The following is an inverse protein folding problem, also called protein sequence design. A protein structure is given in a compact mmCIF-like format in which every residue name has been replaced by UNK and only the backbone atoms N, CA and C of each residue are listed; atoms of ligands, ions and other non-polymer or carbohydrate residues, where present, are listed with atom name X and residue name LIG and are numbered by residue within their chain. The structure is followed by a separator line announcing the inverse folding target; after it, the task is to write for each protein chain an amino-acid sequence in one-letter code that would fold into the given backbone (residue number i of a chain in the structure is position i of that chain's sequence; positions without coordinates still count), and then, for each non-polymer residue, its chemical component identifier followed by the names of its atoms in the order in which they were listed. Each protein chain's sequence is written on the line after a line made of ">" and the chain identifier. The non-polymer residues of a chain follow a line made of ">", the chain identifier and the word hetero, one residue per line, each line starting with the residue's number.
data_IF_332947978376
#
_entry.id   IF_332947978376
#
_cell.length_a   1.000
_cell.length_b   1.000
_cell.length_c   1.000
_cell.angle_alpha   90.00
_cell.angle_beta   90.00
_cell.angle_gamma   90.00
#
_symmetry.space_group_name_H-M   'P 1'
#
loop_
_entity.id
_entity.type
_entity.pdbx_description
1 polymer ?
#
# COMPACT_ATOMS: atom_id res chain seq x y z
N UNK A 1 20.43 4.38 53.02
CA UNK A 1 21.05 4.46 51.72
C UNK A 1 20.28 3.41 51.16
N UNK A 2 19.17 3.77 50.82
CA UNK A 2 18.65 3.40 49.35
C UNK A 2 19.37 3.56 48.40
N UNK A 3 19.34 2.08 47.47
CA UNK A 3 19.84 1.66 46.23
C UNK A 3 18.84 2.19 45.62
N UNK A 4 19.23 3.46 44.89
CA UNK A 4 18.08 3.62 43.45
C UNK A 4 18.98 2.77 42.58
N UNK A 5 17.96 1.87 42.14
CA UNK A 5 18.20 0.87 40.91
C UNK A 5 17.84 2.40 40.07
N UNK A 6 19.40 2.69 39.43
CA UNK A 6 19.33 3.29 37.60
C UNK A 6 18.64 2.19 37.19
N UNK A 7 17.27 2.86 37.07
CA UNK A 7 16.15 2.32 35.68
C UNK A 7 17.19 2.12 34.41
N UNK A 8 17.59 1.08 33.95
CA UNK A 8 18.36 0.71 32.67
C UNK A 8 17.62 1.55 31.58
N UNK A 9 17.37 2.14 31.68
CA UNK A 9 16.82 3.49 30.63
C UNK A 9 17.81 3.88 29.26
N UNK A 10 18.97 3.05 29.13
CA UNK A 10 19.97 3.53 28.40
C UNK A 10 20.31 2.10 27.50
N UNK A 11 19.29 1.57 27.04
CA UNK A 11 19.07 0.19 25.95
C UNK A 11 18.18 0.83 24.67
N UNK A 12 18.77 1.78 24.12
CA UNK A 12 18.38 1.94 22.58
C UNK A 12 16.65 1.52 22.23
N UNK A 13 16.73 2.12 20.61
CA UNK A 13 15.01 1.37 20.70
C UNK A 13 14.70 0.27 20.50
N UNK A 14 14.04 -0.69 21.34
CA UNK A 14 13.09 -1.61 21.15
C UNK A 14 12.24 -1.79 20.27
N UNK A 15 12.47 -2.63 19.10
CA UNK A 15 12.26 -3.16 17.62
C UNK A 15 11.64 -4.47 18.08
N UNK A 16 10.83 -5.16 17.67
CA UNK A 16 10.04 -6.36 17.55
C UNK A 16 9.51 -6.77 16.42
N UNK A 17 10.07 -8.18 15.95
CA UNK A 17 9.80 -8.85 14.36
C UNK A 17 8.92 -9.79 14.72
N UNK A 18 7.59 -9.63 14.66
CA UNK A 18 6.71 -10.94 14.60
C UNK A 18 6.15 -11.49 13.13
N UNK A 19 6.86 -12.77 13.02
CA UNK A 19 6.41 -13.64 12.03
C UNK A 19 4.89 -14.68 12.28
N UNK A 20 3.86 -14.32 11.67
CA UNK A 20 2.73 -15.05 11.80
C UNK A 20 2.84 -15.52 11.11
N UNK A 21 2.22 -16.81 11.19
CA UNK A 21 1.67 -18.05 10.39
C UNK A 21 3.18 -18.77 9.52
N UNK A 22 2.34 -19.31 8.93
CA UNK A 22 3.87 -20.54 8.35
C UNK A 22 5.18 -19.49 7.74
N UNK A 23 3.97 -18.75 6.34
CA UNK A 23 5.35 -17.65 5.66
C UNK A 23 6.08 -16.55 6.57
N UNK A 24 5.14 -16.10 7.63
CA UNK A 24 6.34 -14.86 8.33
C UNK A 24 6.70 -15.40 9.23
N UNK A 25 6.84 -16.75 9.89
CA UNK A 25 7.91 -17.88 10.76
C UNK A 25 8.77 -18.15 9.92
N UNK A 26 8.56 -18.25 8.24
CA UNK A 26 9.96 -18.68 7.33
C UNK A 26 11.06 -17.67 7.36
N UNK A 27 9.80 -16.50 7.02
CA UNK A 27 10.70 -15.11 6.83
C UNK A 27 11.30 -15.00 8.32
N UNK A 28 11.19 -15.17 9.43
CA UNK A 28 11.90 -14.27 10.53
C UNK A 28 12.58 -15.75 10.80
N UNK A 29 12.74 -16.79 10.47
CA UNK A 29 13.67 -18.35 10.45
C UNK A 29 14.99 -17.50 9.83
N UNK A 30 14.77 -17.14 8.48
CA UNK A 30 15.62 -16.09 7.80
C UNK A 30 15.80 -14.94 7.72
N UNK A 31 15.58 -14.33 8.26
CA UNK A 31 16.37 -12.76 8.92
C UNK A 31 17.27 -13.17 10.14
N UNK A 32 16.46 -14.29 10.91
CA UNK A 32 17.90 -14.81 11.98
C UNK A 32 19.24 -15.48 11.20
N UNK A 33 18.96 -16.20 10.27
CA UNK A 33 20.07 -17.04 9.71
C UNK A 33 21.00 -15.92 8.83
N UNK A 34 20.32 -14.52 8.45
CA UNK A 34 20.93 -13.52 7.64
C UNK A 34 21.61 -12.85 8.87
N UNK A 35 21.11 -13.32 10.24
CA UNK A 35 22.14 -12.43 11.35
C UNK A 35 21.45 -11.08 11.65
N UNK A 36 20.39 -10.73 10.96
CA UNK A 36 20.05 -9.09 11.77
C UNK A 36 19.77 -9.19 13.08
N UNK A 37 20.50 -7.83 13.33
CA UNK A 37 20.48 -7.48 14.02
C UNK A 37 19.73 -6.35 15.21
N UNK A 38 19.75 -6.23 16.36
CA UNK A 38 19.03 -4.77 17.05
C UNK A 38 17.72 -5.19 16.85
N UNK A 39 17.31 -6.58 16.69
CA UNK A 39 15.60 -6.70 16.89
C UNK A 39 15.35 -8.10 17.83
N UNK A 40 14.24 -8.23 18.13
CA UNK A 40 13.49 -9.38 18.93
C UNK A 40 12.81 -9.92 17.91
N UNK A 41 12.68 -11.39 17.71
CA UNK A 41 12.22 -12.12 16.98
C UNK A 41 11.19 -12.93 17.55
N UNK A 42 9.66 -12.52 16.97
CA UNK A 42 9.12 -13.61 17.83
C UNK A 42 8.10 -14.42 16.55
N UNK A 43 8.17 -15.70 16.60
CA UNK A 43 7.51 -16.74 16.05
C UNK A 43 6.08 -16.72 16.52
N UNK A 44 5.03 -16.73 15.71
CA UNK A 44 3.71 -16.83 16.25
C UNK A 44 2.53 -17.91 14.89
N UNK A 45 2.11 -18.88 15.75
CA UNK A 45 1.30 -19.75 14.63
C UNK A 45 0.53 -21.01 15.60
N UNK A 46 -0.91 -21.13 14.38
CA UNK A 46 -1.60 -22.02 15.09
C UNK A 46 -0.40 -23.75 14.65
N UNK A 47 0.21 -23.77 13.84
CA UNK A 47 0.65 -24.91 13.41
C UNK A 47 1.94 -25.20 14.63
N UNK A 48 2.00 -26.22 15.59
CA UNK A 48 2.96 -26.53 16.87
C UNK A 48 4.28 -27.24 15.72
N UNK A 49 4.24 -27.48 15.14
CA UNK A 49 5.32 -29.03 14.01
C UNK A 49 6.15 -27.28 12.98
N UNK A 50 5.35 -26.13 12.70
CA UNK A 50 6.11 -25.01 12.46
C UNK A 50 6.83 -24.14 13.67
N UNK A 51 6.46 -24.25 14.48
CA UNK A 51 6.94 -23.75 15.80
C UNK A 51 8.51 -24.05 16.23
N UNK A 52 8.20 -25.46 16.81
CA UNK A 52 8.77 -26.58 17.28
C UNK A 52 10.59 -26.27 16.12
N UNK A 53 10.22 -25.61 15.13
CA UNK A 53 11.41 -25.75 14.22
C UNK A 53 11.57 -24.44 14.10
N UNK A 54 11.38 -23.38 15.06
CA UNK A 54 11.70 -21.85 14.77
C UNK A 54 12.92 -21.73 16.19
N UNK A 55 13.59 -21.15 15.40
CA UNK A 55 14.79 -20.15 16.46
C UNK A 55 14.57 -18.98 16.77
N UNK A 56 13.25 -18.29 17.09
CA UNK A 56 13.05 -17.22 17.47
C UNK A 56 12.93 -16.99 18.73
N UNK A 57 13.37 -15.75 19.48
CA UNK A 57 13.79 -15.25 20.87
C UNK A 57 12.28 -15.86 21.36
N UNK A 58 10.82 -15.70 20.88
CA UNK A 58 9.87 -15.64 21.82
C UNK A 58 8.86 -16.55 20.90
N UNK A 59 8.01 -17.63 21.40
CA UNK A 59 7.62 -18.33 20.50
C UNK A 59 6.07 -18.11 20.96
N UNK A 60 4.59 -18.10 20.64
CA UNK A 60 3.54 -17.93 20.92
C UNK A 60 2.39 -19.12 19.62
N UNK A 61 2.58 -20.06 20.44
CA UNK A 61 1.55 -20.69 19.83
C UNK A 61 -0.13 -20.07 19.95
N UNK A 62 -0.75 -20.08 19.14
CA UNK A 62 -2.21 -19.26 18.48
C UNK A 62 -2.98 -20.88 18.88
N UNK A 63 -3.66 -20.97 19.76
CA UNK A 63 -4.76 -21.66 19.82
C UNK A 63 -4.10 -22.90 20.48
N UNK A 64 -4.66 -24.03 20.94
CA UNK A 64 -4.49 -25.00 21.63
C UNK A 64 -3.82 -26.85 20.90
N UNK A 65 -4.30 -26.42 19.57
CA UNK A 65 -4.97 -27.66 18.99
C UNK A 65 -3.72 -28.04 18.55
N UNK A 66 -2.39 -26.93 17.80
CA UNK A 66 -1.16 -27.31 17.19
C UNK A 66 -1.62 -27.74 15.53
N UNK A 67 -2.63 -27.73 15.24
CA UNK A 67 -3.15 -28.44 14.13
C UNK A 67 -3.29 -27.43 12.65
N UNK A 68 -3.22 -26.37 13.18
CA UNK A 68 -2.87 -25.17 11.98
C UNK A 68 -4.70 -24.71 11.64
N UNK A 69 -4.88 -23.20 11.05
CA UNK A 69 -6.20 -22.82 10.60
C UNK A 69 -6.50 -23.52 9.31
N UNK A 70 -6.28 -24.09 9.08
CA UNK A 70 -6.59 -25.26 7.32
C UNK A 70 -7.53 -24.55 6.50
N UNK A 71 -6.06 -22.77 6.06
CA UNK A 71 -6.31 -21.92 5.23
C UNK A 71 -8.31 -21.65 5.23
N UNK A 72 -8.31 -21.18 6.98
CA UNK A 72 -9.47 -20.29 7.17
C UNK A 72 -9.32 -19.26 7.57
N UNK A 73 -9.12 -18.10 7.38
CA UNK A 73 -8.96 -16.72 8.22
C UNK A 73 -9.69 -16.44 9.17
N UNK A 74 -10.89 -16.83 9.32
CA UNK A 74 -11.57 -16.75 10.34
C UNK A 74 -11.03 -17.69 11.79
N UNK A 75 -10.73 -18.49 11.50
CA UNK A 75 -10.36 -19.48 12.24
C UNK A 75 -9.26 -18.93 13.21
N UNK A 76 -7.86 -18.40 12.21
CA UNK A 76 -6.89 -18.05 12.71
C UNK A 76 -6.97 -16.51 13.55
N UNK A 77 -8.49 -15.78 12.76
CA UNK A 77 -8.68 -14.66 14.01
C UNK A 77 -9.13 -14.94 15.26
N UNK A 78 -9.90 -15.99 15.14
CA UNK A 78 -10.38 -16.51 16.59
C UNK A 78 -9.47 -16.89 17.49
N UNK A 79 -8.71 -18.04 17.30
CA UNK A 79 -7.78 -18.22 17.49
C UNK A 79 -6.57 -17.29 18.67
N UNK A 80 -6.39 -16.61 17.53
CA UNK A 80 -5.42 -14.94 18.28
C UNK A 80 -6.23 -14.28 19.00
N UNK A 81 -7.47 -14.12 19.27
CA UNK A 81 -8.27 -13.67 19.85
C UNK A 81 -8.33 -13.78 20.86
N UNK A 82 -8.46 -15.46 21.35
CA UNK A 82 -8.44 -16.20 22.58
C UNK A 82 -6.85 -16.34 22.58
N UNK A 83 -5.79 -16.05 22.34
CA UNK A 83 -4.51 -15.79 22.91
C UNK A 83 -3.83 -14.39 23.00
N UNK A 84 -4.78 -13.33 22.81
CA UNK A 84 -4.62 -12.06 22.78
C UNK A 84 -3.43 -11.39 24.37
N UNK A 85 -3.69 -11.80 25.47
CA UNK A 85 -2.93 -12.05 26.37
C UNK A 85 -1.75 -12.03 26.15
N UNK A 86 -1.31 -13.43 25.59
CA UNK A 86 -0.59 -13.83 25.24
C UNK A 86 0.76 -12.59 23.63
N UNK A 87 -0.03 -12.82 23.11
CA UNK A 87 0.54 -11.58 22.49
C UNK A 87 0.81 -10.10 22.93
N UNK A 88 -0.10 -9.65 24.17
CA UNK A 88 0.37 -8.48 24.48
C UNK A 88 1.27 -8.33 25.62
N UNK A 89 1.89 -9.67 26.45
CA UNK A 89 2.61 -9.70 27.15
C UNK A 89 4.01 -9.86 26.50
N UNK A 90 4.12 -10.27 24.75
CA UNK A 90 5.36 -10.84 24.24
C UNK A 90 5.43 -9.14 23.56
N UNK A 91 4.90 -8.44 23.20
CA UNK A 91 4.74 -7.26 22.76
C UNK A 91 5.37 -5.79 23.74
N UNK A 92 5.37 -5.99 24.92
CA UNK A 92 5.36 -5.70 26.16
C UNK A 92 6.66 -4.98 26.08
N UNK A 93 7.00 -3.55 26.30
CA UNK A 93 8.25 -2.50 25.89
C UNK A 93 8.65 -2.19 24.61
N UNK A 94 7.94 -2.62 23.53
CA UNK A 94 8.28 -2.26 21.66
C UNK A 94 7.55 -1.57 21.83
N UNK A 95 8.58 -0.04 21.26
CA UNK A 95 8.45 1.01 20.37
C UNK A 95 8.20 0.94 19.39
N UNK A 96 8.32 0.18 18.43
CA UNK A 96 8.29 0.00 17.13
C UNK A 96 7.99 -2.22 17.07
N UNK A 97 6.95 -2.31 15.99
CA UNK A 97 6.82 -3.45 15.72
C UNK A 97 6.46 -3.95 14.57
N UNK A 98 7.24 -4.94 13.96
CA UNK A 98 7.00 -5.51 12.41
C UNK A 98 6.16 -6.93 12.74
N UNK A 99 5.66 -6.64 11.44
CA UNK A 99 4.77 -8.02 11.55
C UNK A 99 4.94 -8.23 10.05
N UNK A 100 5.69 -9.39 10.13
CA UNK A 100 5.70 -10.01 8.60
C UNK A 100 4.74 -11.53 8.48
N UNK A 101 4.10 -11.70 7.39
CA UNK A 101 2.67 -12.51 7.27
C UNK A 101 2.77 -12.83 5.84
N UNK A 102 2.69 -13.87 5.47
CA UNK A 102 1.94 -14.24 4.06
C UNK A 102 0.43 -14.28 3.87
N UNK A 103 -0.05 -13.36 3.10
CA UNK A 103 -1.52 -13.31 2.89
C UNK A 103 -2.41 -14.57 1.89
N UNK A 104 -3.79 -14.46 2.27
CA UNK A 104 -4.14 -15.79 1.46
C UNK A 104 -4.26 -17.07 2.10
N UNK A 105 -3.73 -17.72 3.14
CA UNK A 105 -3.59 -18.41 4.24
C UNK A 105 -4.55 -18.58 5.60
N UNK A 106 -4.56 -19.06 6.09
CA UNK A 106 -5.38 -19.13 7.34
C UNK A 106 -4.82 -18.30 8.74
N UNK A 107 -3.76 -18.69 8.93
CA UNK A 107 -3.24 -18.14 10.24
C UNK A 107 -2.38 -16.62 9.81
N UNK A 108 -1.69 -16.48 9.05
CA UNK A 108 -1.24 -15.12 8.50
C UNK A 108 -2.24 -14.10 8.16
N UNK A 109 -3.09 -14.45 7.57
CA UNK A 109 -4.34 -13.75 7.08
C UNK A 109 -5.51 -13.10 8.14
N UNK A 110 -5.33 -14.15 9.24
CA UNK A 110 -6.44 -13.64 10.40
C UNK A 110 -6.07 -13.63 11.67
N UNK A 111 -4.67 -13.74 11.90
CA UNK A 111 -3.69 -13.60 12.81
C UNK A 111 -3.06 -12.09 13.13
N UNK A 112 -2.95 -11.57 11.80
CA UNK A 112 -1.83 -10.59 12.04
C UNK A 112 -2.62 -9.47 11.92
N UNK A 113 -4.01 -9.47 11.63
CA UNK A 113 -4.50 -7.86 12.09
C UNK A 113 -4.57 -7.77 13.20
N UNK A 114 -5.34 -8.94 14.52
CA UNK A 114 -5.06 -9.10 15.97
C UNK A 114 -3.58 -8.62 16.24
N UNK A 115 -2.71 -9.42 15.97
CA UNK A 115 -1.48 -8.63 15.95
C UNK A 115 -1.29 -7.34 16.20
N UNK A 116 -1.49 -6.99 15.17
CA UNK A 116 -1.23 -5.28 14.36
C UNK A 116 -2.13 -4.31 15.52
N UNK A 117 -3.37 -4.92 15.80
CA UNK A 117 -4.42 -4.31 17.10
C UNK A 117 -3.31 -3.94 18.03
N UNK A 118 -3.09 -4.98 18.56
CA UNK A 118 -2.34 -5.37 20.46
C UNK A 118 -1.11 -4.41 20.16
N UNK A 119 -0.46 -4.33 19.14
CA UNK A 119 0.89 -3.74 19.13
C UNK A 119 0.52 -2.25 18.96
N UNK A 120 -0.56 -1.79 18.37
CA UNK A 120 -1.16 -0.07 18.28
C UNK A 120 -1.54 0.69 19.14
N UNK A 121 -2.66 -0.53 20.32
CA UNK A 121 -3.15 -0.34 21.31
C UNK A 121 -2.42 -0.35 22.61
N UNK A 122 -0.92 -1.17 22.14
CA UNK A 122 0.05 -0.48 23.38
C UNK A 122 0.92 0.78 23.29
N UNK A 123 0.46 1.38 21.70
CA UNK A 123 1.67 2.73 21.19
C UNK A 123 3.25 2.29 20.41
N UNK A 124 3.21 0.95 20.44
CA UNK A 124 4.49 0.96 19.63
C UNK A 124 3.80 1.25 17.74
N UNK A 125 5.10 2.12 17.09
CA UNK A 125 4.48 1.81 15.96
C UNK A 125 4.76 0.63 15.04
N UNK A 126 3.47 0.47 14.52
CA UNK A 126 3.03 -0.77 14.05
C UNK A 126 3.29 -0.78 12.14
N UNK A 127 4.16 -1.48 11.94
CA UNK A 127 4.71 -1.43 10.56
C UNK A 127 4.25 -3.44 9.95
N UNK A 128 3.49 -2.96 8.94
CA UNK A 128 2.95 -4.45 8.41
C UNK A 128 4.18 -4.86 7.15
N UNK A 129 4.81 -5.80 7.24
CA UNK A 129 5.36 -6.02 6.14
C UNK A 129 4.73 -7.76 4.93
N UNK A 130 4.25 -7.71 4.34
CA UNK A 130 3.12 -9.14 3.74
C UNK A 130 3.26 -8.82 2.64
N UNK A 131 3.30 -10.66 2.54
CA UNK A 131 3.35 -11.15 0.87
C UNK A 131 2.21 -11.10 0.49
N UNK A 132 2.08 -10.62 -0.92
CA UNK A 132 0.66 -11.43 -1.96
C UNK A 132 0.63 -12.85 -2.43
N UNK A 133 0.22 -13.79 -2.54
CA UNK A 133 0.18 -15.20 -3.18
C UNK A 133 0.80 -15.10 -4.22
N UNK A 134 1.07 -16.41 -4.61
CA UNK A 134 1.72 -16.30 -6.18
C UNK A 134 0.61 -16.34 -6.79
N UNK A 135 0.80 -16.64 -8.56
CA UNK A 135 -0.55 -16.93 -9.34
C UNK A 135 -1.04 -17.85 -9.22
N UNK A 136 0.27 -18.47 -8.89
CA UNK A 136 -0.06 -20.40 -9.18
C UNK A 136 -1.24 -21.00 -8.46
N UNK A 137 -0.78 -20.25 -6.96
CA UNK A 137 -2.35 -20.19 -5.64
C UNK A 137 -4.42 -20.68 -6.05
N UNK A 138 -3.62 -19.37 -7.15
CA UNK A 138 -5.03 -19.54 -7.24
C UNK A 138 -6.25 -18.53 -6.97
N UNK A 139 -6.90 -17.89 -7.62
CA UNK A 139 -7.47 -16.81 -6.98
C UNK A 139 -8.71 -16.53 -6.07
N UNK A 140 -8.69 -17.98 -5.06
CA UNK A 140 -9.65 -17.76 -4.00
C UNK A 140 -8.34 -17.53 -2.85
N UNK A 141 -7.01 -17.75 -3.30
CA UNK A 141 -5.78 -17.57 -2.09
C UNK A 141 -5.68 -15.90 -2.28
N UNK A 142 -6.02 -15.60 -3.44
CA UNK A 142 -5.97 -13.94 -4.07
C UNK A 142 -7.21 -13.38 -3.26
N UNK A 143 -8.49 -13.44 -3.14
CA UNK A 143 -9.43 -13.63 -2.77
C UNK A 143 -9.42 -13.02 -1.04
N UNK A 144 -8.78 -13.73 -0.49
CA UNK A 144 -8.45 -14.15 1.01
C UNK A 144 -7.18 -13.23 1.57
N UNK A 145 -6.79 -12.98 0.64
CA UNK A 145 -5.66 -12.07 0.65
C UNK A 145 -5.75 -10.71 0.69
N UNK A 146 -6.74 -9.88 -0.10
CA UNK A 146 -7.22 -9.13 -0.35
C UNK A 146 -8.02 -8.13 0.75
N UNK A 147 -8.79 -9.54 1.28
CA UNK A 147 -10.00 -9.39 2.68
C UNK A 147 -9.08 -8.92 3.91
N UNK A 148 -8.23 -9.77 3.84
CA UNK A 148 -7.18 -9.80 5.25
C UNK A 148 -6.51 -8.60 4.98
N UNK A 149 -5.71 -8.01 3.73
CA UNK A 149 -5.16 -6.32 3.63
C UNK A 149 -6.47 -5.54 3.94
N UNK A 150 -7.13 -5.45 3.85
CA UNK A 150 -8.16 -4.52 3.77
C UNK A 150 -8.47 -4.57 5.44
N UNK A 151 -8.76 -6.11 6.02
CA UNK A 151 -8.70 -5.52 7.48
C UNK A 151 -7.32 -5.46 8.43
N UNK A 152 -6.03 -5.78 8.21
CA UNK A 152 -5.20 -5.15 8.49
C UNK A 152 -4.93 -3.33 8.31
N UNK A 153 -5.02 -3.44 7.60
CA UNK A 153 -4.71 -2.29 7.49
C UNK A 153 -5.14 -1.20 8.39
N UNK A 154 -6.05 -1.31 8.94
CA UNK A 154 -7.05 -0.30 9.88
C UNK A 154 -6.27 -0.71 11.05
N UNK A 155 -5.19 -1.35 10.90
CA UNK A 155 -4.81 -1.79 12.69
C UNK A 155 -3.10 -1.54 12.47
N UNK A 156 -2.84 -1.14 11.40
CA UNK A 156 -1.29 -0.33 11.23
C UNK A 156 -1.41 0.61 11.00
N UNK A 157 -0.14 1.21 11.17
CA UNK A 157 0.44 2.66 11.21
C UNK A 157 1.00 2.86 9.51
N UNK A 158 1.86 1.98 9.35
CA UNK A 158 2.33 1.76 7.43
C UNK A 158 2.02 -0.06 7.02
N UNK A 159 1.78 0.11 5.83
CA UNK A 159 1.32 -1.41 5.21
C UNK A 159 2.50 -1.38 3.58
N UNK A 160 3.53 -2.55 4.19
CA UNK A 160 4.53 -2.33 2.52
C UNK A 160 3.81 -4.06 2.33
N UNK A 161 3.46 -3.68 1.26
CA UNK A 161 2.80 -5.42 0.02
C UNK A 161 3.95 -5.47 -1.04
N UNK A 162 4.46 -6.72 -0.80
CA UNK A 162 5.44 -7.69 -1.56
C UNK A 162 4.03 -8.30 -2.43
N UNK A 163 4.31 -8.45 -4.05
CA UNK A 163 4.12 -9.25 -4.70
C UNK A 163 4.40 -9.97 -5.40
N UNK A 164 4.23 -11.17 -4.82
CA UNK A 164 4.87 -12.70 -5.15
C UNK A 164 4.48 -12.70 -7.06
N UNK A 165 3.62 -12.82 -7.08
CA UNK A 165 3.55 -12.36 -8.78
C UNK A 165 4.48 -11.29 -9.52
N UNK A 166 5.19 -10.19 -8.70
CA UNK A 166 6.07 -9.68 -9.46
C UNK A 166 7.61 -10.59 -9.43
N UNK A 167 7.65 -11.32 -8.27
CA UNK A 167 8.98 -11.64 -8.12
C UNK A 167 8.93 -13.07 -9.44
N UNK A 168 8.01 -13.68 -9.46
CA UNK A 168 7.38 -14.80 -10.72
C UNK A 168 8.09 -14.09 -12.06
N UNK A 169 7.38 -13.61 -12.24
CA UNK A 169 8.02 -12.56 -13.42
C UNK A 169 9.57 -12.11 -14.08
N UNK A 170 10.04 -11.74 -12.45
CA UNK A 170 11.55 -11.31 -12.50
C UNK A 170 12.58 -12.71 -12.66
N UNK A 171 12.05 -13.60 -12.22
CA UNK A 171 13.07 -14.41 -11.95
C UNK A 171 12.02 -16.13 -12.62
N UNK A 172 11.54 -15.97 -13.89
CA UNK A 172 10.93 -16.91 -14.38
C UNK A 172 11.31 -18.17 -14.71
N UNK A 173 12.64 -18.60 -14.70
CA UNK A 173 13.46 -19.42 -15.56
C UNK A 173 13.93 -20.34 -13.80
N UNK A 174 14.07 -19.46 -12.96
CA UNK A 174 14.39 -19.92 -11.46
C UNK A 174 13.36 -20.65 -10.30
N UNK A 175 13.37 -21.91 -9.63
CA UNK A 175 12.72 -22.77 -9.37
C UNK A 175 12.08 -21.83 -8.25
N UNK A 176 10.99 -22.95 -8.00
CA UNK A 176 9.81 -22.09 -6.60
C UNK A 176 11.03 -22.47 -5.63
N UNK A 177 11.44 -22.77 -5.07
CA UNK A 177 11.94 -23.04 -3.52
C UNK A 177 12.77 -21.36 -3.97
N UNK A 178 13.64 -20.87 -4.97
CA UNK A 178 14.31 -19.64 -4.99
C UNK A 178 13.56 -18.77 -5.24
N UNK A 179 12.04 -18.92 -5.87
CA UNK A 179 11.38 -18.02 -5.91
C UNK A 179 10.70 -17.76 -3.81
N UNK A 180 9.99 -18.67 -3.23
CA UNK A 180 10.68 -18.27 -2.17
C UNK A 180 11.66 -17.42 -0.96
N UNK A 181 12.76 -18.12 -1.43
CA UNK A 181 13.79 -17.37 -0.79
C UNK A 181 13.78 -15.65 -1.41
N UNK A 182 13.72 -15.70 -2.70
CA UNK A 182 13.61 -14.04 -3.11
C UNK A 182 12.33 -13.45 -2.19
N UNK A 183 11.34 -14.23 -1.94
CA UNK A 183 10.37 -13.06 -1.31
C UNK A 183 10.90 -12.98 -0.15
N UNK A 184 11.34 -14.27 1.03
CA UNK A 184 11.95 -14.05 2.30
C UNK A 184 13.03 -12.69 2.52
N UNK A 185 13.71 -12.69 1.09
CA UNK A 185 15.04 -11.52 0.53
C UNK A 185 14.76 -10.34 0.84
N UNK A 186 13.29 -10.28 -0.04
CA UNK A 186 12.49 -8.74 0.36
C UNK A 186 11.94 -8.51 1.40
N UNK A 187 11.61 -9.53 2.22
CA UNK A 187 11.29 -9.10 3.86
C UNK A 187 12.05 -8.83 4.47
N UNK A 188 13.33 -9.44 4.18
CA UNK A 188 14.72 -9.10 5.11
C UNK A 188 14.89 -7.72 4.92
N UNK A 189 15.16 -7.36 3.96
CA UNK A 189 15.65 -6.05 3.38
C UNK A 189 14.93 -5.16 3.40
N UNK A 190 13.36 -5.21 3.80
CA UNK A 190 12.43 -4.40 4.84
C UNK A 190 12.67 -4.23 5.78
N UNK A 191 12.87 -5.19 6.68
CA UNK A 191 12.72 -5.10 8.04
C UNK A 191 14.54 -5.33 8.28
N UNK A 192 15.24 -5.46 8.02
CA UNK A 192 16.64 -5.77 8.34
C UNK A 192 16.90 -3.48 7.78
N UNK A 193 16.51 -3.49 6.33
CA UNK A 193 16.85 -1.72 6.30
C UNK A 193 16.69 -0.67 7.20
N UNK A 194 14.98 -0.92 7.69
CA UNK A 194 14.88 0.06 8.29
C UNK A 194 15.32 -0.40 10.09
N UNK A 195 15.03 -1.67 10.38
CA UNK A 195 15.97 -1.77 11.76
C UNK A 195 17.51 -0.97 11.45
N UNK A 196 18.20 -1.49 10.77
CA UNK A 196 19.67 -0.76 10.38
C UNK A 196 20.12 0.74 11.51
N UNK A 197 18.67 1.08 10.14
CA UNK A 197 19.09 2.85 10.15
C UNK A 197 18.97 3.41 11.64
N UNK A 198 17.90 2.65 12.58
CA UNK A 198 18.09 3.07 13.75
C UNK A 198 18.50 2.55 15.32
N UNK A 199 19.34 1.09 14.79
CA UNK A 199 19.92 0.40 15.99
C UNK A 199 21.18 0.02 15.92
N UNK A 200 21.56 0.24 14.29
CA UNK A 200 23.26 0.11 14.10
C UNK A 200 23.76 1.14 13.97
N UNK A 201 24.80 1.04 15.18
CA UNK A 201 25.89 2.18 15.08
C UNK A 201 26.47 2.73 13.91
N UNK A 202 25.98 3.81 12.82
CA UNK A 202 26.28 4.56 12.12
C UNK A 202 27.18 5.92 12.07
N UNK A 203 27.68 6.45 11.03
CA UNK A 203 27.78 7.98 11.44
C UNK A 203 26.78 9.23 11.08
N UNK A 204 25.51 8.88 10.76
CA UNK A 204 24.46 9.32 10.51
C UNK A 204 23.25 8.21 10.79
N UNK A 205 23.10 8.32 12.18
CA UNK A 205 21.50 7.90 12.58
C UNK A 205 20.59 8.30 12.58
N UNK A 206 19.37 8.22 12.05
CA UNK A 206 18.46 8.51 11.62
C UNK A 206 17.45 8.60 13.35
N UNK A 207 17.10 9.13 13.92
CA UNK A 207 15.86 9.45 15.11
C UNK A 207 14.58 8.54 15.12
N UNK A 208 14.38 7.69 16.03
CA UNK A 208 13.23 6.92 15.93
C UNK A 208 11.94 7.90 16.07
N UNK A 209 11.93 9.22 16.11
CA UNK A 209 10.82 10.65 15.95
C UNK A 209 10.98 10.65 14.67
N UNK A 210 11.60 10.61 14.13
CA UNK A 210 11.87 10.91 12.49
C UNK A 210 11.39 9.60 11.51
N UNK A 211 11.82 8.41 11.77
CA UNK A 211 10.91 7.44 11.38
C UNK A 211 9.95 7.10 11.46
N UNK A 212 9.29 7.49 12.71
CA UNK A 212 8.02 7.85 13.25
C UNK A 212 7.63 8.85 12.47
N UNK A 213 7.80 9.71 12.34
CA UNK A 213 6.89 11.01 11.57
C UNK A 213 6.48 10.19 10.30
N UNK A 214 7.62 9.73 9.52
CA UNK A 214 7.93 9.29 8.03
C UNK A 214 6.62 7.98 8.13
N UNK A 215 6.71 7.17 8.47
CA UNK A 215 6.05 5.81 9.07
C UNK A 215 4.79 6.05 9.36
N UNK A 216 4.69 6.89 10.34
CA UNK A 216 2.98 7.14 10.59
C UNK A 216 2.21 7.83 9.06
N UNK A 217 2.77 8.19 8.31
CA UNK A 217 1.77 8.59 7.35
C UNK A 217 1.08 7.71 6.79
N UNK A 218 -0.15 7.34 7.26
CA UNK A 218 -0.95 6.61 6.88
C UNK A 218 -1.25 6.27 5.15
N UNK A 219 -1.55 4.84 4.94
CA UNK A 219 -1.23 4.77 3.47
C UNK A 219 -0.40 3.12 3.09
N UNK A 220 -0.30 2.87 1.81
CA UNK A 220 0.44 2.15 1.35
C UNK A 220 2.24 2.40 1.14
N UNK A 221 2.47 1.28 1.96
CA UNK A 221 3.99 1.72 1.51
C UNK A 221 4.66 0.45 0.74
N UNK A 222 5.69 1.06 -0.18
CA UNK A 222 6.54 -0.12 -0.76
C UNK A 222 7.90 0.35 -0.86
N UNK A 223 8.88 -0.53 -1.05
CA UNK A 223 10.16 -0.51 -1.05
C UNK A 223 10.73 -1.18 -2.16
N UNK A 224 12.23 -0.60 -2.75
CA UNK A 224 12.69 -0.86 -3.49
C UNK A 224 14.45 -0.94 -2.83
N UNK A 225 14.92 -1.89 -3.43
CA UNK A 225 16.49 -2.37 -2.53
C UNK A 225 17.02 -2.55 -4.46
N UNK A 226 18.78 -1.89 -4.28
CA UNK A 226 19.36 -2.54 -5.37
C UNK A 226 20.94 -2.34 -4.66
N UNK A 227 21.75 -3.13 -5.47
CA UNK A 227 22.97 -3.28 -5.12
C UNK A 227 23.88 -2.70 -6.26
N UNK A 228 24.88 -1.97 -6.70
CA UNK A 228 26.36 -1.95 -7.37
C UNK A 228 27.12 -1.98 -7.05
N UNK A 229 28.22 -1.88 -7.44
CA UNK A 229 29.47 -1.52 -7.40
C UNK A 229 29.92 -0.79 -8.47
N UNK A 230 31.39 -0.07 -8.81
CA UNK A 230 32.14 0.07 -9.19
C UNK A 230 31.96 1.91 -9.37
N UNK A 231 32.63 2.85 -10.52
CA UNK A 231 32.68 4.15 -10.39
C UNK A 231 31.10 5.25 -10.16
N UNK A 232 30.23 4.54 -10.77
CA UNK A 232 28.77 5.12 -10.80
C UNK A 232 28.13 4.17 -9.57
N UNK A 233 28.45 3.58 -8.56
CA UNK A 233 28.01 2.26 -8.07
C UNK A 233 26.59 3.05 -7.50
N UNK A 234 26.70 4.52 -6.74
CA UNK A 234 26.01 5.47 -5.67
C UNK A 234 24.17 5.59 -6.76
N UNK A 235 24.58 6.35 -7.90
CA UNK A 235 23.67 6.49 -8.84
C UNK A 235 22.96 5.15 -9.42
N UNK A 236 23.74 4.38 -9.85
CA UNK A 236 23.24 3.14 -10.64
C UNK A 236 22.44 2.59 -9.41
N UNK A 237 22.74 2.42 -7.91
CA UNK A 237 22.29 1.57 -6.94
C UNK A 237 20.76 2.22 -7.01
N UNK A 238 20.97 3.79 -6.56
CA UNK A 238 19.95 4.32 -6.10
C UNK A 238 18.77 4.16 -7.35
N UNK A 239 19.34 4.64 -8.95
CA UNK A 239 18.02 4.83 -9.77
C UNK A 239 17.46 3.31 -10.25
N UNK A 240 18.22 2.38 -9.68
CA UNK A 240 17.60 0.75 -9.75
C UNK A 240 16.67 0.40 -8.28
N UNK A 241 16.86 1.10 -7.26
CA UNK A 241 16.30 0.90 -6.32
C UNK A 241 14.61 1.82 -6.50
N UNK A 242 14.61 2.57 -7.03
CA UNK A 242 13.26 3.84 -7.19
C UNK A 242 12.69 3.13 -8.53
N UNK A 243 13.55 2.24 -9.51
CA UNK A 243 12.76 1.77 -10.82
C UNK A 243 12.84 0.13 -10.05
N UNK A 244 12.61 -0.29 -9.27
CA UNK A 244 12.36 -1.64 -8.61
C UNK A 244 11.17 -2.00 -9.39
N UNK A 245 11.13 -3.03 -9.70
CA UNK A 245 9.79 -3.87 -10.04
C UNK A 245 8.93 -4.18 -9.43
N UNK A 246 8.99 -4.17 -7.83
CA UNK A 246 8.17 -4.21 -6.73
C UNK A 246 7.67 -2.94 -6.44
N UNK A 247 7.77 -1.60 -7.03
CA UNK A 247 6.80 -0.31 -6.98
C UNK A 247 6.42 0.18 -8.46
N UNK A 248 6.16 -1.26 -9.36
CA UNK A 248 5.58 -1.62 -10.70
C UNK A 248 3.98 -0.95 -10.54
N UNK A 249 3.63 0.02 -10.88
CA UNK A 249 2.39 0.33 -11.04
C UNK A 249 1.85 1.63 -9.96
N UNK A 250 2.78 2.02 -9.27
CA UNK A 250 2.52 3.16 -8.18
C UNK A 250 3.39 4.33 -8.88
N UNK A 251 2.96 5.21 -8.84
CA UNK A 251 3.65 6.52 -9.20
C UNK A 251 4.18 7.40 -7.69
N UNK A 252 5.86 6.86 -7.73
CA UNK A 252 6.44 7.35 -6.13
C UNK A 252 6.19 9.44 -6.47
N UNK A 253 5.78 9.86 -6.76
CA UNK A 253 5.53 11.35 -7.04
C UNK A 253 4.66 11.46 -6.08
N UNK A 254 3.96 10.59 -5.75
CA UNK A 254 2.71 10.80 -4.98
C UNK A 254 3.27 10.40 -3.55
N UNK A 255 4.54 10.02 -3.17
CA UNK A 255 4.84 9.44 -1.99
C UNK A 255 5.25 10.85 -0.84
N UNK A 256 4.65 10.91 0.23
CA UNK A 256 4.46 11.54 0.98
C UNK A 256 5.94 12.06 2.42
N UNK A 257 6.29 10.58 2.77
CA UNK A 257 7.13 10.52 3.26
C UNK A 257 8.32 9.13 2.40
N UNK A 258 9.50 9.64 2.69
CA UNK A 258 10.85 8.49 1.71
C UNK A 258 11.82 8.08 2.75
N UNK A 259 11.98 6.91 3.39
CA UNK A 259 12.98 6.68 3.93
C UNK A 259 14.24 5.70 3.08
N UNK A 260 15.21 6.15 3.18
CA UNK A 260 16.51 6.16 2.23
C UNK A 260 17.84 5.06 3.25
N UNK A 261 17.98 4.11 2.97
CA UNK A 261 19.21 3.42 3.73
C UNK A 261 20.13 3.66 2.84
N UNK A 262 21.32 3.83 3.27
CA UNK A 262 22.84 3.56 2.56
C UNK A 262 23.65 2.84 3.18
N UNK A 263 23.69 1.23 2.29
CA UNK A 263 24.39 0.65 2.85
C UNK A 263 25.55 0.25 2.41
N UNK A 264 27.09 0.49 2.97
CA UNK A 264 28.13 0.55 2.23
C UNK A 264 29.45 0.21 2.80
N UNK A 265 30.72 -0.39 2.87
CA UNK A 265 31.66 -0.11 3.28
C UNK A 265 32.52 1.17 3.77
N UNK A 266 32.88 1.17 5.04
CA UNK A 266 33.85 2.60 5.58
C UNK A 266 34.67 3.54 4.64
N UNK A 267 34.41 2.54 2.83
CA UNK A 267 35.00 3.31 1.91
C UNK A 267 33.81 4.73 1.20
N UNK A 268 33.03 4.86 1.74
CA UNK A 268 31.64 5.68 1.60
C UNK A 268 32.25 6.53 0.96
N UNK A 269 32.48 7.60 -0.28
CA UNK A 269 32.27 8.86 -0.03
C UNK A 269 31.38 9.85 0.18
N UNK A 270 31.60 11.41 0.44
CA UNK A 270 30.55 11.82 0.38
C UNK A 270 29.88 12.49 -1.06
N UNK A 271 30.35 12.38 -1.76
CA UNK A 271 30.01 12.49 -3.41
C UNK A 271 28.86 11.50 -3.39
N UNK A 272 28.92 10.35 -3.40
CA UNK A 272 27.87 9.46 -3.16
C UNK A 272 26.72 9.45 -3.03
N UNK A 273 26.65 9.72 -1.36
CA UNK A 273 25.70 10.08 -0.98
C UNK A 273 24.73 11.25 -1.74
N UNK A 274 25.44 12.19 -1.89
CA UNK A 274 24.77 13.39 -2.84
C UNK A 274 24.42 12.70 -4.34
N UNK A 275 24.88 11.91 -4.76
CA UNK A 275 24.25 11.01 -5.92
C UNK A 275 22.61 10.50 -5.65
N UNK A 276 22.84 9.47 -4.93
CA UNK A 276 22.04 8.85 -3.75
C UNK A 276 20.55 9.45 -3.55
N UNK A 277 21.54 10.52 -3.09
CA UNK A 277 19.92 11.68 -2.49
C UNK A 277 19.13 12.42 -3.58
N UNK A 278 20.07 12.87 -4.38
CA UNK A 278 19.90 13.86 -5.92
C UNK A 278 18.98 12.59 -6.77
N UNK A 279 19.19 11.53 -6.79
CA UNK A 279 18.34 10.45 -7.46
C UNK A 279 16.85 10.18 -6.97
N UNK A 280 16.85 9.71 -5.47
CA UNK A 280 15.47 9.79 -4.76
C UNK A 280 14.77 10.79 -5.22
N UNK A 281 15.71 12.51 -4.43
CA UNK A 281 14.34 13.78 -4.56
C UNK A 281 13.75 13.56 -5.95
N UNK A 282 14.53 12.86 -6.88
CA UNK A 282 14.42 13.49 -8.78
C UNK A 282 12.80 12.42 -9.07
N UNK A 283 12.27 11.26 -7.63
CA UNK A 283 11.26 10.80 -8.05
C UNK A 283 10.30 10.89 -6.93
N UNK A 284 10.89 11.66 -5.89
CA UNK A 284 9.62 12.25 -4.71
C UNK A 284 9.22 13.32 -4.98
N UNK A 285 7.73 13.39 -4.15
CA UNK A 285 6.89 14.43 -3.78
C UNK A 285 8.47 16.01 -3.86
N UNK A 286 7.90 16.80 -4.23
CA UNK A 286 8.65 18.17 -3.94
C UNK A 286 8.48 19.03 -2.89
N UNK A 287 7.31 18.38 -1.79
CA UNK A 287 7.37 18.53 -0.49
C UNK A 287 7.11 17.31 0.62
N UNK A 288 7.85 16.12 -0.12
CA UNK A 288 8.12 14.94 0.79
C UNK A 288 8.85 15.01 2.07
N UNK A 289 8.64 14.64 2.60
CA UNK A 289 9.64 14.37 4.13
C UNK A 289 10.75 13.29 3.90
N UNK A 290 11.71 13.24 3.42
CA UNK A 290 13.06 12.34 3.70
C UNK A 290 13.91 12.66 4.61
N UNK A 291 13.90 10.97 5.21
CA UNK A 291 14.88 10.56 6.02
C UNK A 291 16.08 9.74 5.06
N UNK A 292 17.40 10.42 5.75
CA UNK A 292 18.48 9.27 5.27
C UNK A 292 19.23 8.62 6.71
N UNK A 293 19.38 7.25 6.37
CA UNK A 293 20.60 6.63 7.07
C UNK A 293 21.68 5.86 6.62
N UNK A 294 22.44 6.13 7.07
CA UNK A 294 23.42 5.35 6.56
C UNK A 294 24.48 4.25 7.40
N UNK A 295 24.13 2.88 7.10
CA UNK A 295 24.87 1.71 7.62
C UNK A 295 25.94 1.24 7.09
N UNK A 296 27.15 0.82 7.94
CA UNK A 296 28.79 0.14 7.33
C UNK A 296 28.55 -1.19 7.83
N UNK A 297 28.52 -1.39 6.37
CA UNK A 297 29.25 -2.82 6.23
C UNK A 297 30.53 -3.10 5.63
N UNK A 298 31.41 -3.97 7.02
CA UNK A 298 32.33 -3.92 6.18
C UNK A 298 32.52 -5.36 4.83
N UNK A 299 31.74 -6.28 5.24
CA UNK A 299 31.33 -7.36 4.30
C UNK A 299 30.98 -7.58 2.76
N UNK A 300 30.66 -5.72 2.81
CA UNK A 300 30.28 -5.26 1.55
C UNK A 300 31.15 -5.18 0.60
N UNK A 301 32.68 -4.87 0.72
CA UNK A 301 33.66 -4.36 0.18
C UNK A 301 33.69 -3.45 -0.94
N UNK A 302 33.69 -3.47 -2.31
CA UNK A 302 33.34 -2.19 -3.19
C UNK A 302 31.59 -1.59 -3.33
N UNK A 303 30.67 -2.66 -2.71
CA UNK A 303 29.45 -2.69 -3.23
C UNK A 303 28.76 -1.63 -2.65
N UNK A 304 27.81 -0.80 -2.84
CA UNK A 304 26.66 -0.07 -2.51
C UNK A 304 25.45 -0.72 -2.20
N UNK A 305 24.63 -0.56 -1.13
CA UNK A 305 23.46 -0.93 -1.21
C UNK A 305 22.52 0.47 -0.90
N UNK A 306 21.25 0.38 -1.50
CA UNK A 306 20.23 1.57 -1.63
C UNK A 306 18.96 1.07 -1.63
N UNK A 307 18.86 1.13 -0.13
CA UNK A 307 16.58 0.76 0.01
C UNK A 307 16.34 2.13 0.45
N UNK A 308 15.04 2.25 -0.41
CA UNK A 308 14.75 3.40 -0.46
C UNK A 308 12.91 2.62 -0.30
N UNK A 309 12.47 3.40 1.13
CA UNK A 309 11.28 2.92 1.37
C UNK A 309 10.31 4.12 1.37
N UNK A 310 9.03 4.19 0.38
CA UNK A 310 7.89 5.02 -0.23
C UNK A 310 6.74 5.05 1.39
N UNK A 311 6.58 5.78 1.83
CA UNK A 311 4.93 5.81 2.66
C UNK A 311 3.94 7.05 2.29
N UNK A 312 2.88 6.73 2.60
CA UNK A 312 1.73 8.03 1.91
C UNK A 312 1.58 7.18 0.88
N UNK A 313 1.37 6.22 -0.28
CA UNK A 313 1.38 6.40 -1.60
C UNK A 313 -0.49 5.91 -1.51
N UNK A 314 -0.90 6.05 -2.34
CA UNK A 314 -2.57 6.33 -2.06
C UNK A 314 -3.54 6.96 -1.83
N UNK A 315 -3.25 8.37 -1.20
CA UNK A 315 -3.85 9.22 -1.13
C UNK A 315 -4.56 10.35 -1.84
N UNK A 316 -4.06 9.88 -2.92
CA UNK A 316 -5.08 10.74 -4.67
C UNK A 316 -6.20 10.21 -5.08
N UNK A 317 -6.70 9.88 -4.08
CA UNK A 317 -8.23 10.29 -4.59
C UNK A 317 -8.73 11.14 -4.00
N UNK A 318 -8.25 12.47 -4.77
CA UNK A 318 -9.30 13.65 -5.13
C UNK A 318 -10.26 13.07 -5.68
N UNK A 319 -11.47 12.42 -5.04
CA UNK A 319 -12.81 12.21 -5.43
C UNK A 319 -12.85 13.82 -6.01
N UNK A 320 -12.90 14.26 -6.82
CA UNK A 320 -13.22 16.00 -7.58
C UNK A 320 -14.89 15.50 -6.94
N UNK A 321 -14.71 16.29 -6.14
CA UNK A 321 -16.37 16.11 -5.20
C UNK A 321 -17.01 17.51 -6.73
N UNK A 322 -17.49 16.39 -7.48
CA UNK A 322 -18.43 16.90 -8.04
C UNK A 322 -19.35 18.17 -7.40
N UNK A 323 -19.23 19.22 -7.16
CA UNK A 323 -20.22 20.14 -6.64
C UNK A 323 -21.65 19.73 -7.28
N UNK A 324 -22.44 19.20 -6.66
CA UNK A 324 -23.93 18.89 -6.87
C UNK A 324 -24.03 20.36 -6.84
N UNK A 325 -24.84 20.48 -8.44
CA UNK A 325 -25.61 21.63 -8.35
C UNK A 325 -26.82 22.10 -7.08
N UNK A 326 -26.15 23.16 -6.64
CA UNK A 326 -27.17 23.04 -5.15
C UNK A 326 -28.07 23.37 -5.95
N UNK A 327 -29.03 22.15 -5.43
CA UNK A 327 -30.72 22.74 -5.54
C UNK A 327 -31.29 24.07 -5.34
N UNK A 328 -31.46 24.54 -6.60
CA UNK A 328 -32.25 25.62 -6.69
C UNK A 328 -33.60 25.34 -5.87
N UNK A 329 -33.96 26.00 -4.60
CA UNK A 329 -35.34 25.14 -3.90
C UNK A 329 -36.29 25.98 -4.99
N UNK A 330 -37.30 25.60 -5.54
CA UNK A 330 -38.23 25.86 -6.86
C UNK A 330 -39.07 26.91 -5.99
N UNK A 331 -39.05 28.25 -5.83
CA UNK A 331 -39.96 29.17 -5.21
C UNK A 331 -40.98 29.23 -6.59
N UNK A 332 -41.86 28.91 -6.35
CA UNK A 332 -42.70 28.98 -7.69
C UNK A 332 -43.60 29.78 -8.68
N UNK A 333 -42.71 30.60 -8.98
CA UNK A 333 -42.79 31.67 -9.87
C UNK A 333 -42.32 31.50 -11.19
N UNK A 334 -41.19 30.25 -11.26
CA UNK A 334 -40.71 30.28 -12.77
C UNK A 334 -41.49 30.23 -14.23
N UNK A 335 -42.64 30.10 -13.92
CA UNK A 335 -43.70 30.39 -15.00
C UNK A 335 -44.96 31.32 -15.11
N UNK A 336 -44.56 32.59 -14.66
CA UNK A 336 -45.28 33.70 -14.58
C UNK A 336 -45.12 34.78 -15.86
N UNK A 337 -46.34 34.87 -16.77
CA UNK A 337 -45.89 35.51 -17.90
C UNK A 337 -45.74 37.30 -17.40
N UNK A 338 -44.45 37.49 -17.93
CA UNK A 338 -44.27 39.38 -17.77
C UNK A 338 -45.08 39.80 -18.52
N UNK A 339 -46.12 40.73 -17.94
CA UNK A 339 -47.10 41.80 -18.54
C UNK A 339 -46.49 43.25 -18.59
N UNK A 340 -45.74 42.83 -19.66
CA UNK A 340 -45.04 44.20 -20.69
C UNK A 340 -45.82 45.49 -20.02
N UNK A 341 -45.54 46.44 -19.20
CA UNK A 341 -45.98 47.74 -19.23
C UNK A 341 -45.33 48.52 -20.69
N UNK A 342 -46.18 49.25 -21.42
CA UNK A 342 -46.28 50.18 -22.32
C UNK A 342 -45.47 51.37 -22.46
N UNK A 343 -44.43 51.64 -22.87
CA UNK A 343 -43.83 52.89 -22.76
C UNK A 343 -42.93 52.87 -24.17
N UNK A 344 -43.37 53.74 -25.32
CA UNK A 344 -42.59 55.17 -26.07
C UNK A 344 -41.56 54.32 -27.21
N UNK A 345 -42.02 54.33 -28.30
CA UNK A 345 -41.59 54.86 -29.55
C UNK A 345 -40.58 54.45 -30.45
N UNK A 346 -40.60 53.56 -31.78
CA UNK A 346 -40.13 53.96 -32.95
C UNK A 346 -39.55 52.70 -33.64
N UNK A 347 -39.98 52.10 -34.66
CA UNK A 347 -38.74 52.09 -35.90
C UNK A 347 -39.14 50.10 -35.83
N UNK A 348 -39.37 49.81 -37.31
CA UNK A 348 -39.16 49.04 -38.58
C UNK A 348 -38.64 47.23 -37.96
N UNK A 349 -39.50 46.41 -37.76
CA UNK A 349 -39.38 45.65 -39.03
C UNK A 349 -37.70 44.13 -38.93
N UNK A 350 -37.93 43.42 -38.64
CA UNK A 350 -38.12 41.93 -39.27
C UNK A 350 -37.41 40.70 -38.30
N UNK A 351 -37.45 39.35 -38.21
CA UNK A 351 -37.75 38.48 -38.05
C UNK A 351 -36.67 37.77 -37.86
N UNK A 352 -36.50 36.81 -36.66
CA UNK A 352 -35.57 35.85 -36.98
C UNK A 352 -35.80 34.64 -35.85
N UNK A 353 -35.78 33.26 -36.40
CA UNK A 353 -36.03 32.23 -35.39
C UNK A 353 -35.22 31.97 -34.26
N UNK A 354 -35.98 31.25 -32.98
CA UNK A 354 -34.99 30.66 -31.67
C UNK A 354 -35.22 29.08 -32.42
N UNK A 355 -33.26 28.93 -32.75
CA UNK A 355 -32.73 27.25 -32.78
C UNK A 355 -33.10 27.23 -31.43
N UNK A 356 -33.76 26.00 -31.07
CA UNK A 356 -33.57 24.88 -30.20
C UNK A 356 -31.93 24.08 -29.96
N UNK A 357 -31.25 24.56 -29.07
CA UNK A 357 -29.81 23.74 -29.08
C UNK A 357 -30.33 21.92 -28.39
N UNK A 358 -29.45 21.73 -28.90
CA UNK A 358 -29.34 19.71 -28.19
C UNK A 358 -28.87 19.56 -27.26
N UNK A 359 -29.90 19.36 -25.89
CA UNK A 359 -29.64 19.54 -24.73
C UNK A 359 -30.62 19.00 -23.74
N UNK A 360 -31.67 18.62 -24.86
CA UNK A 360 -32.78 18.26 -23.42
C UNK A 360 -33.87 17.03 -23.61
N UNK A 361 -32.96 16.21 -24.49
CA UNK A 361 -33.30 14.51 -24.42
C UNK A 361 -32.83 13.87 -23.65
N UNK A 362 -32.23 13.98 -22.07
CA UNK A 362 -30.90 13.24 -21.47
C UNK A 362 -32.09 13.05 -20.11
N UNK A 363 -32.82 13.87 -19.69
CA UNK A 363 -34.33 13.43 -18.64
C UNK A 363 -34.86 12.72 -18.16
N UNK A 364 -35.07 11.41 -19.39
CA UNK A 364 -36.19 11.27 -19.65
C UNK A 364 -35.15 9.56 -19.49
N UNK A 365 -35.98 8.31 -18.80
CA UNK A 365 -34.65 6.91 -18.53
C UNK A 365 -34.94 6.39 -20.27
N UNK A 366 -34.28 5.39 -20.30
CA UNK A 366 -34.03 4.75 -21.64
C UNK A 366 -35.39 3.82 -22.43
N UNK A 367 -36.33 3.65 -21.36
CA UNK A 367 -37.25 2.75 -22.20
C UNK A 367 -38.06 3.70 -22.69
N UNK A 368 -38.23 4.76 -22.32
CA UNK A 368 -39.49 5.25 -22.95
C UNK A 368 -39.11 6.19 -24.02
N UNK A 369 -37.65 6.49 -24.26
CA UNK A 369 -36.50 7.12 -25.42
C UNK A 369 -36.82 5.99 -26.32
N UNK A 370 -36.91 4.82 -26.48
CA UNK A 370 -37.12 3.77 -27.39
C UNK A 370 -38.37 3.76 -27.69
N UNK A 371 -39.40 4.05 -27.37
CA UNK A 371 -40.38 4.23 -28.20
C UNK A 371 -40.99 5.15 -28.88
N UNK A 372 -40.12 6.83 -28.07
CA UNK A 372 -40.25 7.41 -29.40
C UNK A 372 -39.17 7.37 -30.58
N UNK A 373 -38.17 6.63 -30.38
CA UNK A 373 -37.41 6.34 -31.75
C UNK A 373 -38.49 5.72 -32.49
N UNK A 374 -38.58 4.69 -31.95
CA UNK A 374 -39.52 4.30 -32.54
C UNK A 374 -40.77 4.32 -33.79
N UNK A 375 -41.38 5.13 -33.13
CA UNK A 375 -42.43 6.28 -33.63
C UNK A 375 -42.08 7.33 -34.21
N UNK A 376 -40.77 7.91 -34.50
CA UNK A 376 -39.98 8.49 -35.30
C UNK A 376 -39.85 7.74 -36.42
N UNK A 377 -38.96 6.98 -36.44
CA UNK A 377 -38.35 5.84 -37.43
C UNK A 377 -39.85 5.14 -38.61
N UNK A 378 -41.04 4.92 -37.91
CA UNK A 378 -42.07 4.80 -38.78
C UNK A 378 -42.80 6.01 -39.74
N UNK A 379 -42.56 7.28 -38.91
CA UNK A 379 -42.96 8.43 -39.05
C UNK A 379 -42.29 9.08 -40.37
N UNK A 380 -41.40 8.74 -40.35
CA UNK A 380 -40.50 8.70 -41.52
C UNK A 380 -40.45 8.09 -42.55
N UNK A 381 -40.70 6.82 -42.33
CA UNK A 381 -41.06 5.39 -43.48
C UNK A 381 -42.36 6.07 -43.78
N UNK A 382 -42.92 6.24 -43.36
CA UNK A 382 -44.99 6.95 -43.44
C UNK A 382 -44.42 8.29 -44.59
N UNK A 383 -43.88 9.05 -44.42
CA UNK A 383 -43.12 10.00 -45.35
C UNK A 383 -42.43 9.94 -46.27
N UNK A 384 -42.18 8.37 -47.04
CA UNK A 384 -41.66 8.13 -47.83
C UNK A 384 -40.03 8.00 -47.74
N UNK A 385 -39.31 8.18 -46.80
CA UNK A 385 -37.86 8.16 -46.63
C UNK A 385 -37.59 6.88 -46.61
N UNK A 386 -36.55 6.38 -47.69
CA UNK A 386 -35.96 4.76 -47.29
C UNK A 386 -35.16 4.84 -46.07
N UNK A 387 -35.12 3.50 -45.67
CA UNK A 387 -34.75 2.86 -44.35
C UNK A 387 -33.14 3.54 -44.31
N UNK A 388 -32.63 3.38 -45.22
CA UNK A 388 -30.88 3.59 -45.64
C UNK A 388 -30.93 4.88 -45.07
N UNK A 389 -32.04 6.20 -45.59
CA UNK A 389 -31.41 7.11 -45.16
C UNK A 389 -32.10 7.92 -44.01
N UNK A 390 -32.52 6.94 -43.01
CA UNK A 390 -32.91 7.03 -41.76
C UNK A 390 -31.01 7.64 -41.53
N UNK A 391 -31.07 8.24 -39.95
CA UNK A 391 -29.61 8.43 -39.47
C UNK A 391 -29.25 7.08 -38.72
N UNK A 392 -28.25 6.48 -38.73
CA UNK A 392 -27.80 5.27 -37.84
C UNK A 392 -27.98 5.15 -36.16
N UNK A 393 -28.18 6.52 -35.74
CA UNK A 393 -28.50 6.29 -34.41
C UNK A 393 -29.85 6.15 -33.93
N UNK A 394 -30.57 6.63 -35.04
CA UNK A 394 -32.26 6.40 -34.96
C UNK A 394 -32.70 4.68 -34.96
N UNK A 395 -31.72 4.25 -36.24
CA UNK A 395 -32.01 3.08 -36.11
C UNK A 395 -31.95 2.17 -35.73
N UNK A 396 -30.49 2.21 -34.83
CA UNK A 396 -30.06 1.28 -33.40
C UNK A 396 -30.76 1.52 -32.03
N UNK A 397 -31.38 2.70 -32.23
CA UNK A 397 -32.41 2.97 -30.72
C UNK A 397 -33.71 2.44 -31.09
N UNK A 398 -34.00 2.25 -31.83
CA UNK A 398 -35.53 1.38 -32.38
C UNK A 398 -35.23 -0.17 -32.41
N UNK A 399 -34.15 -0.47 -33.25
CA UNK A 399 -33.70 -1.91 -32.60
C UNK A 399 -33.62 -1.96 -31.24
#
# INVERSE_FOLDING_TARGET
>A
MEFDMVDNAALGTVIKVVGVGGAGGNAVQHMINKGVSGVEFIAANTDAQALAASSANNIIQIGESGLGAGMRPEIGRQLAEQTRSRIEDSLRGAHMVFIAAGMGGGTGTGAAPIVAEVAKTMGALTVAVVSKPFSYEGQKCMDIAEAGLEELSKHVDSLIIILNEKLEEIYEDESMLDWMKHADDVLNNAVAGIAEIINVPGHINVDFNDVKTIMSEQGKAMMGTATASGVDRARIAAEQAVASPLLDGIDLSGAKGVLVNVTASRGLKGKEIKEVMAAVRAFAAPDASIAQGIAYDDAMGDEIRVTVVATGLGKNKNKMQLVQPQQVLKTGTYNAPMMGTAGLTGGMTMGTASVGGPGDGMKQPAVWRREQASEQVQAMQRNGVETYDIPAFLRKQAD
#
